data_IF_225441622568
#
_entry.id   IF_225441622568
#
_cell.length_a   1.000
_cell.length_b   1.000
_cell.length_c   1.000
_cell.angle_alpha   90.00
_cell.angle_beta   90.00
_cell.angle_gamma   90.00
#
_symmetry.space_group_name_H-M   'P 1'
#
loop_
_entity.id
_entity.type
_entity.pdbx_description
1 polymer ?
#
# COMPACT_ATOMS: atom_id res chain seq x y z
N UNK A 1 -10.26 -3.59 -23.81
CA UNK A 1 -9.51 -3.25 -23.09
C UNK A 1 -8.36 -2.93 -23.35
N UNK A 2 -8.57 -2.30 -24.84
CA UNK A 2 -7.81 -1.04 -25.04
C UNK A 2 -7.87 0.33 -24.80
N UNK A 3 -9.29 0.68 -24.87
CA UNK A 3 -10.13 1.81 -24.44
C UNK A 3 -10.27 2.32 -22.99
N UNK A 4 -9.44 1.49 -22.32
CA UNK A 4 -8.95 2.05 -20.84
C UNK A 4 -7.29 2.54 -20.78
N UNK A 5 -6.70 2.37 -21.56
CA UNK A 5 -5.40 2.53 -21.64
C UNK A 5 -5.28 4.25 -22.35
N UNK A 6 -6.06 4.78 -23.06
CA UNK A 6 -5.70 6.21 -23.80
C UNK A 6 -6.15 7.41 -22.80
N UNK A 7 -6.70 7.34 -21.73
CA UNK A 7 -7.21 8.56 -20.91
C UNK A 7 -5.90 8.99 -19.84
N UNK A 8 -5.28 9.95 -20.37
CA UNK A 8 -4.22 10.48 -19.74
C UNK A 8 -4.37 10.39 -17.88
N UNK A 9 -5.60 10.35 -17.31
CA UNK A 9 -5.67 10.25 -15.73
C UNK A 9 -5.35 8.66 -15.86
N UNK A 10 -5.79 7.57 -16.81
CA UNK A 10 -6.08 6.24 -15.57
C UNK A 10 -3.95 6.01 -16.14
N UNK A 11 -3.78 6.42 -17.25
CA UNK A 11 -1.86 6.44 -17.22
C UNK A 11 -0.79 6.98 -16.35
N UNK A 12 -1.79 8.64 -15.40
CA UNK A 12 -1.32 9.34 -14.90
C UNK A 12 -1.47 8.15 -13.35
N UNK A 13 -2.47 7.20 -13.19
CA UNK A 13 -2.80 6.70 -12.05
C UNK A 13 -2.18 5.36 -11.87
N UNK A 14 -2.03 4.74 -13.12
CA UNK A 14 -0.72 3.71 -13.00
C UNK A 14 0.65 4.24 -12.95
N UNK A 15 0.57 4.90 -13.12
CA UNK A 15 2.22 5.12 -12.83
C UNK A 15 2.59 5.40 -11.87
N UNK A 16 1.46 6.58 -11.02
CA UNK A 16 1.37 6.75 -9.09
C UNK A 16 1.51 5.48 -8.89
N UNK A 17 1.30 4.36 -9.15
CA UNK A 17 0.57 2.70 -8.28
C UNK A 17 1.99 2.57 -8.66
N UNK A 18 2.49 2.05 -9.62
CA UNK A 18 4.19 1.92 -9.76
C UNK A 18 4.89 2.57 -9.08
N UNK A 19 4.88 3.68 -9.08
CA UNK A 19 5.92 4.47 -8.47
C UNK A 19 6.04 4.38 -6.57
N UNK A 20 4.70 4.04 -5.92
CA UNK A 20 4.51 3.95 -4.40
C UNK A 20 4.57 2.42 -4.35
N UNK A 21 4.05 1.60 -5.17
CA UNK A 21 4.80 0.05 -4.93
C UNK A 21 5.64 0.09 -4.94
N UNK A 22 6.97 0.42 -6.14
CA UNK A 22 8.57 0.22 -6.13
C UNK A 22 9.34 0.62 -4.63
N UNK A 23 8.35 1.82 -4.28
CA UNK A 23 9.28 2.17 -3.18
C UNK A 23 8.54 1.39 -1.82
N UNK A 24 7.51 1.19 -1.94
CA UNK A 24 7.05 0.33 -0.90
C UNK A 24 7.46 -1.37 -0.50
N UNK A 25 8.05 -1.71 -2.17
CA UNK A 25 9.12 -2.53 -2.06
C UNK A 25 10.52 -2.43 -1.24
N UNK A 26 11.27 -1.23 -1.39
CA UNK A 26 12.09 -1.29 -1.03
C UNK A 26 12.06 -0.81 0.52
N UNK A 27 11.09 -0.48 1.00
CA UNK A 27 10.74 -0.51 2.19
C UNK A 27 10.22 -2.11 2.95
N UNK A 28 9.63 -2.76 1.89
CA UNK A 28 9.97 -4.43 2.73
C UNK A 28 11.01 -4.95 2.44
N UNK A 29 11.98 -4.45 1.66
CA UNK A 29 13.42 -5.10 1.73
C UNK A 29 13.98 -4.88 2.79
N UNK A 30 14.19 -3.96 3.39
CA UNK A 30 14.28 -3.46 5.19
C UNK A 30 14.10 -4.87 5.47
N UNK A 31 13.31 -5.30 5.68
CA UNK A 31 12.88 -6.40 6.59
C UNK A 31 13.33 -7.48 6.54
N UNK A 32 13.66 -7.76 5.02
CA UNK A 32 14.71 -8.99 5.05
C UNK A 32 16.04 -8.56 4.76
N UNK A 33 16.83 -7.55 4.80
CA UNK A 33 18.06 -6.87 4.22
C UNK A 33 18.82 -6.89 5.37
N UNK A 34 18.23 -5.97 6.29
CA UNK A 34 18.47 -5.62 7.54
C UNK A 34 18.69 -6.35 8.98
N UNK A 35 19.76 -6.06 9.68
CA UNK A 35 19.38 -7.07 10.58
C UNK A 35 18.21 -6.57 11.60
N UNK A 36 18.01 -7.96 12.49
CA UNK A 36 16.54 -7.72 13.25
C UNK A 36 16.41 -6.50 14.37
N UNK A 37 17.34 -5.80 14.54
CA UNK A 37 17.98 -4.60 15.75
C UNK A 37 17.72 -3.45 15.00
N UNK A 38 18.43 -3.47 13.76
CA UNK A 38 17.78 -2.42 13.07
C UNK A 38 16.41 -2.30 12.52
N UNK A 39 15.60 -2.89 12.57
CA UNK A 39 14.27 -3.68 12.13
C UNK A 39 13.58 -3.32 13.29
N UNK A 40 14.22 -3.47 14.62
CA UNK A 40 13.19 -3.48 15.71
C UNK A 40 12.95 -1.97 16.22
N UNK A 41 14.43 -0.82 15.85
CA UNK A 41 14.65 0.46 16.11
C UNK A 41 13.69 1.20 15.40
N UNK A 42 13.83 0.55 14.38
CA UNK A 42 13.21 1.54 13.17
C UNK A 42 11.54 1.64 12.79
N UNK A 43 11.28 0.51 13.52
CA UNK A 43 9.69 -0.34 13.44
C UNK A 43 8.89 0.64 12.61
N UNK A 44 8.62 1.79 14.14
CA UNK A 44 8.09 2.74 13.54
C UNK A 44 7.64 3.64 12.37
N UNK A 45 9.27 3.76 11.85
CA UNK A 45 9.36 4.76 10.84
C UNK A 45 9.19 3.57 9.60
N UNK A 46 9.25 2.31 9.37
CA UNK A 46 8.90 1.92 8.43
C UNK A 46 7.56 1.25 8.05
N UNK A 47 6.97 1.25 9.78
CA UNK A 47 5.60 1.10 9.66
C UNK A 47 4.68 2.33 9.01
N UNK A 48 5.28 3.35 9.34
CA UNK A 48 4.81 4.85 8.81
C UNK A 48 4.89 5.27 7.15
N UNK A 49 6.17 5.02 7.03
CA UNK A 49 6.81 4.84 5.60
C UNK A 49 5.61 3.90 4.46
N UNK A 50 5.03 2.65 5.15
CA UNK A 50 4.69 1.65 4.39
C UNK A 50 2.96 2.22 4.12
N UNK A 51 2.78 2.47 5.89
CA UNK A 51 0.99 2.95 5.60
C UNK A 51 1.38 4.54 5.16
N UNK A 52 1.87 5.46 4.66
CA UNK A 52 2.25 6.85 4.09
C UNK A 52 2.17 6.37 2.49
N UNK A 53 2.81 4.57 1.96
CA UNK A 53 2.40 4.56 0.48
C UNK A 53 1.01 4.13 0.16
N UNK A 54 0.39 2.90 0.94
CA UNK A 54 -0.72 2.66 0.97
C UNK A 54 -1.82 3.81 0.88
N UNK A 55 -1.66 4.77 1.51
CA UNK A 55 -2.71 6.12 1.78
C UNK A 55 -2.15 6.32 0.14
N UNK A 56 -1.08 6.47 -0.68
CA UNK A 56 -0.84 7.43 -1.50
C UNK A 56 -1.45 6.19 -2.59
N UNK A 57 -1.03 5.12 -2.76
CA UNK A 57 -1.76 4.14 -3.76
C UNK A 57 -3.70 4.07 -3.83
N UNK A 58 -3.80 4.60 -2.56
CA UNK A 58 -5.24 4.47 -2.30
C UNK A 58 -5.69 5.85 -3.54
N UNK A 59 -5.10 6.89 -2.63
CA UNK A 59 -4.92 8.42 -3.85
C UNK A 59 -5.30 7.86 -5.52
N UNK A 60 -4.34 7.50 -6.01
CA UNK A 60 -4.39 6.87 -7.19
C UNK A 60 -5.35 5.85 -7.86
N UNK A 61 -6.26 4.79 -7.08
CA UNK A 61 -6.97 4.41 -7.22
C UNK A 61 -8.34 5.18 -7.20
N UNK A 62 -8.58 5.94 -6.80
CA UNK A 62 -9.48 7.00 -6.33
C UNK A 62 -9.26 8.34 -8.28
N UNK A 63 -8.36 8.30 -8.78
CA UNK A 63 -8.31 8.92 -9.84
C UNK A 63 -8.44 7.79 -11.32
N UNK A 64 -7.99 6.19 -10.76
CA UNK A 64 -8.79 5.50 -11.63
C UNK A 64 -9.71 5.06 -11.82
N UNK A 65 -10.15 5.50 -10.80
CA UNK A 65 -11.92 5.25 -11.18
C UNK A 65 -13.06 5.96 -12.19
N UNK A 66 -12.26 7.10 -11.79
CA UNK A 66 -12.83 8.10 -12.98
C UNK A 66 -12.96 7.72 -14.31
N UNK A 67 -11.59 7.01 -14.69
CA UNK A 67 -11.56 6.52 -15.87
C UNK A 67 -12.28 4.93 -16.43
N UNK A 68 -12.98 4.98 -15.33
CA UNK A 68 -13.69 3.24 -16.00
C UNK A 68 -15.04 3.57 -16.17
N UNK A 69 -15.36 4.58 -16.45
CA UNK A 69 -16.92 4.92 -17.15
C UNK A 69 -17.71 3.57 -17.52
N UNK A 70 -16.54 2.74 -18.43
CA UNK A 70 -18.05 1.54 -19.12
C UNK A 70 -17.86 0.37 -18.40
N UNK A 71 -17.28 0.60 -16.79
CA UNK A 71 -16.81 -0.57 -16.32
C UNK A 71 -17.28 -0.35 -14.68
N UNK A 72 -18.91 -0.98 -14.40
CA UNK A 72 -19.19 -0.28 -13.31
C UNK A 72 -18.74 -1.30 -12.01
N UNK A 73 -18.72 -2.73 -12.07
CA UNK A 73 -18.10 -3.70 -11.29
C UNK A 73 -16.83 -3.19 -10.90
N UNK A 74 -16.07 -3.17 -12.16
CA UNK A 74 -14.19 -2.45 -11.40
C UNK A 74 -14.73 -0.83 -11.12
N UNK A 75 -15.25 -0.54 -11.07
CA UNK A 75 -14.89 0.88 -10.47
C UNK A 75 -15.39 0.57 -9.33
N UNK A 76 -16.64 0.00 -8.91
CA UNK A 76 -16.87 -0.11 -7.54
C UNK A 76 -16.12 -0.96 -6.64
N UNK A 77 -15.10 -2.25 -7.28
CA UNK A 77 -14.13 -2.40 -6.80
C UNK A 77 -12.78 -1.81 -6.37
N UNK A 78 -12.53 -0.53 -7.23
CA UNK A 78 -11.34 0.40 -7.13
C UNK A 78 -11.77 1.19 -6.05
N UNK A 79 -12.82 1.65 -6.06
CA UNK A 79 -13.76 2.77 -4.77
C UNK A 79 -13.06 2.09 -3.26
N UNK A 80 -13.93 0.73 -3.58
CA UNK A 80 -13.77 0.31 -2.28
C UNK A 80 -12.04 0.16 -1.81
N UNK A 81 -11.50 -0.69 -2.88
CA UNK A 81 -9.93 -0.51 -2.18
C UNK A 81 -9.34 0.53 -2.00
N UNK A 82 -9.83 1.59 -2.75
CA UNK A 82 -9.20 3.02 -2.72
C UNK A 82 -9.92 3.36 -0.92
N UNK A 83 -10.72 3.48 -0.49
CA UNK A 83 -11.07 3.63 0.54
C UNK A 83 -10.70 3.05 2.03
N UNK A 84 -10.30 1.38 1.66
CA UNK A 84 -9.73 0.36 2.45
C UNK A 84 -8.45 0.98 2.66
N UNK A 85 -7.72 1.41 1.59
CA UNK A 85 -6.37 1.78 1.63
C UNK A 85 -6.30 2.66 2.19
N UNK A 86 -7.20 3.87 2.01
CA UNK A 86 -6.50 5.14 2.91
C UNK A 86 -7.23 5.47 4.22
N UNK A 87 -8.29 4.41 4.52
CA UNK A 87 -8.41 3.74 6.30
C UNK A 87 -7.01 3.45 6.69
N UNK A 88 -6.21 2.53 5.83
CA UNK A 88 -5.25 1.46 6.57
C UNK A 88 -4.31 2.24 7.59
N UNK A 89 -4.39 1.67 9.00
CA UNK A 89 -4.16 2.04 9.86
C UNK A 89 -3.05 1.23 10.43
N UNK A 90 -1.10 1.28 9.95
CA UNK A 90 -0.50 0.08 10.54
C UNK A 90 0.14 0.59 12.18
N UNK A 91 -0.45 1.40 12.15
CA UNK A 91 -0.23 2.28 13.97
C UNK A 91 -0.79 1.14 15.09
N UNK A 92 -2.14 0.69 14.52
CA UNK A 92 -2.75 0.15 15.75
C UNK A 92 -2.45 -1.28 16.24
N UNK A 93 -1.37 -1.60 15.68
CA UNK A 93 -0.69 -3.16 16.11
C UNK A 93 0.21 -2.83 18.04
N UNK A 94 0.57 -1.65 18.26
CA UNK A 94 1.26 -1.07 18.81
C UNK A 94 0.76 -0.68 20.28
N UNK A 95 -0.61 -1.11 20.39
CA UNK A 95 -1.27 -0.38 21.75
C UNK A 95 -1.58 -1.92 22.38
N UNK A 96 -0.94 -2.64 23.13
CA UNK A 96 -1.92 -3.50 24.34
C UNK A 96 -1.92 -4.77 24.38
N UNK A 97 -1.36 -5.70 22.94
CA UNK A 97 -1.43 -7.06 23.05
C UNK A 97 0.40 -7.16 22.69
N UNK A 98 1.25 -7.10 23.60
CA UNK A 98 2.82 -6.54 23.12
C UNK A 98 3.18 -8.85 22.32
N UNK A 99 3.91 -8.38 21.68
CA UNK A 99 4.81 -9.19 21.30
C UNK A 99 4.46 -10.50 20.06
N UNK A 100 2.79 -10.71 20.34
CA UNK A 100 2.38 -12.22 19.74
C UNK A 100 2.64 -11.66 18.11
N UNK A 101 2.26 -10.47 17.60
CA UNK A 101 2.25 -10.25 16.19
C UNK A 101 3.58 -9.67 15.50
N UNK A 102 4.06 -9.43 16.02
CA UNK A 102 6.00 -9.54 15.78
C UNK A 102 6.31 -10.53 15.12
N UNK A 103 6.65 -11.87 15.89
CA UNK A 103 7.06 -12.88 15.68
C UNK A 103 5.75 -13.60 14.12
N UNK A 104 4.57 -13.59 14.58
CA UNK A 104 3.97 -13.73 12.71
C UNK A 104 4.55 -12.69 12.05
N UNK A 105 4.65 -11.67 12.04
CA UNK A 105 4.98 -11.03 10.66
C UNK A 105 6.30 -11.42 10.30
N UNK A 106 7.08 -11.55 11.70
CA UNK A 106 8.81 -12.00 11.20
C UNK A 106 8.40 -13.57 10.52
N UNK A 107 7.28 -14.68 10.70
CA UNK A 107 7.74 -15.62 10.86
C UNK A 107 7.25 -16.00 9.09
N UNK A 108 6.12 -15.04 8.66
CA UNK A 108 5.58 -15.18 7.58
C UNK A 108 6.47 -14.28 6.61
N UNK A 109 7.70 -13.46 6.77
CA UNK A 109 8.55 -13.22 5.59
C UNK A 109 10.03 -13.98 6.23
N UNK A 110 9.81 -15.30 6.69
CA UNK A 110 10.48 -16.77 6.33
C UNK A 110 10.63 -17.60 5.39
#
# INVERSE_FOLDING_TARGET
LAEASESPSVLTALKGIAGDLAKAAETVSVYRERSKIYVLVNCRSLCSALQDRTVGIGGWLALLETGLSGHADLRKKVADLSRDMKQAQFKKTMRGEGITLSWQFISLLG
#
